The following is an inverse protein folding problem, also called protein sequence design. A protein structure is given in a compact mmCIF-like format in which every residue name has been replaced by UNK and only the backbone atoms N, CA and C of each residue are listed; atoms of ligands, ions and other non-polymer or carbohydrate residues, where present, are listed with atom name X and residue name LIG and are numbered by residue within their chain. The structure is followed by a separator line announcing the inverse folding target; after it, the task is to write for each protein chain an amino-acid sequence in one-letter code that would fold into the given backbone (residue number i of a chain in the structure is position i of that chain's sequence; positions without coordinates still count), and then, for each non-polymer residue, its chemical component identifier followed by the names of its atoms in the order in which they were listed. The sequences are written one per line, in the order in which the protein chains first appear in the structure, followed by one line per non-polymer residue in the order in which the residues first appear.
data_IF_639117619731
#
_entry.id   IF_639117619731
#
_cell.length_a   1.000
_cell.length_b   1.000
_cell.length_c   1.000
_cell.angle_alpha   90.00
_cell.angle_beta   90.00
_cell.angle_gamma   90.00
#
_symmetry.space_group_name_H-M   'P 1'
#
loop_
_entity.id
_entity.type
_entity.pdbx_description
1 polymer ?
#
# COMPACT_ATOMS: atom_id res chain seq x y z
N UNK A 1 -12.50 -16.83 16.50
CA UNK A 1 -11.37 -16.16 16.93
C UNK A 1 -11.11 -15.29 15.30
N UNK A 2 -11.32 -13.84 15.85
CA UNK A 2 -10.78 -13.10 15.08
C UNK A 2 -9.47 -12.87 14.69
N UNK A 3 -8.44 -13.23 13.96
CA UNK A 3 -7.50 -12.62 13.55
C UNK A 3 -7.23 -11.23 13.38
N UNK A 4 -6.59 -10.76 14.48
CA UNK A 4 -6.80 -8.87 14.67
C UNK A 4 -5.57 -9.10 13.89
N UNK A 5 -5.49 -8.54 12.83
CA UNK A 5 -4.12 -7.62 12.20
C UNK A 5 -3.64 -6.94 12.97
N UNK A 6 -2.64 -7.39 14.08
CA UNK A 6 -1.93 -6.95 15.02
C UNK A 6 -1.19 -6.18 13.87
N UNK A 7 -1.48 -4.81 13.45
CA UNK A 7 -0.54 -3.82 12.85
C UNK A 7 0.08 -2.37 14.17
N UNK A 8 1.14 -3.36 15.35
CA UNK A 8 1.98 -2.80 15.93
C UNK A 8 2.48 -1.60 15.59
N UNK A 9 2.29 -0.58 15.79
CA UNK A 9 2.87 0.80 15.42
C UNK A 9 3.31 1.62 14.62
N UNK A 10 2.78 1.08 13.52
CA UNK A 10 3.63 2.37 12.43
C UNK A 10 2.09 3.13 12.00
N UNK A 11 2.46 4.29 12.37
CA UNK A 11 1.56 5.20 11.78
C UNK A 11 1.54 5.34 10.34
N UNK A 12 0.28 4.55 9.63
CA UNK A 12 -0.35 4.43 7.98
C UNK A 12 0.20 6.24 7.52
N UNK A 13 1.04 6.30 6.91
CA UNK A 13 1.90 7.37 6.08
C UNK A 13 1.62 7.83 4.83
N UNK A 14 0.99 6.78 3.94
CA UNK A 14 0.18 6.90 2.85
C UNK A 14 1.25 5.74 2.09
N UNK A 15 2.11 5.55 2.23
CA UNK A 15 2.00 3.58 1.62
C UNK A 15 1.84 3.63 0.37
N UNK A 16 0.61 3.53 0.11
CA UNK A 16 -0.33 2.50 -0.38
C UNK A 16 -0.36 3.58 -1.71
N UNK A 17 -0.18 4.60 -1.84
CA UNK A 17 0.12 5.68 -3.03
C UNK A 17 -1.77 6.09 -3.64
N UNK A 18 -2.66 6.03 -2.68
CA UNK A 18 -4.32 6.15 -2.78
C UNK A 18 -4.58 7.43 -2.36
N UNK A 19 -3.53 8.57 -1.79
CA UNK A 19 -3.59 10.12 -1.42
C UNK A 19 -4.54 10.22 0.39
N UNK A 20 -4.51 8.80 0.61
CA UNK A 20 -4.87 8.77 1.66
C UNK A 20 -4.03 8.56 2.80
N UNK A 21 -4.40 8.35 4.01
CA UNK A 21 -3.70 7.02 5.25
C UNK A 21 -4.14 6.10 5.92
N UNK A 22 -5.25 5.56 4.54
CA UNK A 22 -5.86 4.82 5.29
C UNK A 22 -5.50 3.10 5.18
N UNK A 23 -5.68 2.60 6.00
CA UNK A 23 -5.50 0.76 6.13
C UNK A 23 -6.68 0.24 5.08
N UNK A 24 -6.23 -0.18 4.48
CA UNK A 24 -6.91 -1.11 3.68
C UNK A 24 -7.03 -2.60 3.61
N UNK A 25 -7.81 -3.19 4.06
CA UNK A 25 -7.67 -4.71 3.99
C UNK A 25 -7.80 -5.42 2.85
N UNK A 26 -8.51 -5.10 2.08
CA UNK A 26 -8.52 -5.52 0.93
C UNK A 26 -7.69 -5.22 -0.20
N UNK A 27 -7.30 -5.74 -1.49
CA UNK A 27 -6.19 -4.75 -2.67
C UNK A 27 -7.22 -3.63 -3.29
N UNK A 28 -6.77 -2.97 -3.35
CA UNK A 28 -7.51 -1.52 -4.01
C UNK A 28 -6.59 -1.41 -5.06
N UNK A 29 -6.91 -1.09 -6.20
CA UNK A 29 -6.41 -0.09 -7.39
C UNK A 29 -5.76 1.21 -7.00
N UNK A 30 -4.60 0.88 -7.79
CA UNK A 30 -4.08 2.74 -7.37
C UNK A 30 -4.23 3.09 -8.76
N UNK A 31 -5.74 3.86 -9.27
CA UNK A 31 -6.22 4.11 -10.22
C UNK A 31 -4.83 5.45 -11.28
N UNK A 32 -3.69 6.00 -10.10
CA UNK A 32 -2.79 6.41 -10.98
C UNK A 32 -1.91 5.61 -11.83
N UNK A 33 -1.76 4.27 -11.36
CA UNK A 33 -1.07 2.85 -12.02
C UNK A 33 -1.51 2.66 -13.06
N UNK A 34 -2.77 3.06 -13.47
CA UNK A 34 -3.92 2.37 -14.47
C UNK A 34 -2.88 2.82 -15.52
N UNK A 35 -2.29 1.33 -16.50
CA UNK A 35 -2.32 1.86 -18.09
C UNK A 35 -0.31 1.94 -17.87
N UNK A 36 0.20 1.58 -16.76
CA UNK A 36 1.36 2.21 -16.58
C UNK A 36 1.97 -0.03 -16.28
N UNK A 37 2.98 0.10 -17.34
CA UNK A 37 3.40 -1.34 -17.30
C UNK A 37 4.31 -1.44 -16.08
N UNK A 38 3.86 -2.04 -14.78
CA UNK A 38 4.84 -2.24 -13.47
C UNK A 38 5.77 -3.66 -14.09
N UNK A 39 7.07 -3.30 -14.09
CA UNK A 39 7.52 -4.25 -14.03
C UNK A 39 7.57 -5.03 -12.66
N UNK A 40 8.45 -4.23 -11.37
CA UNK A 40 8.38 -4.63 -10.31
C UNK A 40 7.99 -3.66 -8.89
N UNK A 41 7.61 -4.17 -7.61
CA UNK A 41 7.36 -3.17 -6.92
C UNK A 41 8.18 -3.69 -5.65
N UNK A 42 8.40 -3.01 -5.05
CA UNK A 42 8.99 -3.15 -3.89
C UNK A 42 8.32 -2.44 -2.54
N UNK A 43 8.74 -3.03 -1.30
CA UNK A 43 7.86 -2.08 -0.53
C UNK A 43 8.63 -1.98 0.90
N UNK A 44 9.15 -0.85 1.60
CA UNK A 44 9.97 -0.58 3.13
C UNK A 44 8.74 -0.47 3.96
N UNK A 45 9.38 -0.36 5.02
CA UNK A 45 8.51 -0.02 6.15
C UNK A 45 7.32 1.32 5.98
N UNK A 46 7.81 2.21 5.96
CA UNK A 46 6.56 3.49 5.46
C UNK A 46 6.24 4.10 3.99
N UNK A 47 6.90 3.47 2.92
CA UNK A 47 6.73 3.32 1.25
C UNK A 47 6.59 2.08 0.78
N UNK A 48 6.01 2.20 -0.50
CA UNK A 48 6.15 1.67 -1.59
C UNK A 48 6.69 2.22 -3.00
N UNK A 49 7.17 1.82 -3.56
CA UNK A 49 7.94 1.80 -5.11
C UNK A 49 7.65 1.22 -5.71
N UNK A 50 7.20 1.47 -7.41
CA UNK A 50 6.76 0.99 -8.52
C UNK A 50 7.97 1.10 -9.41
N UNK A 51 8.90 0.26 -10.07
CA UNK A 51 9.33 0.20 -11.35
C UNK A 51 8.40 -0.42 -12.51
N UNK A 52 8.26 0.46 -13.36
CA UNK A 52 7.85 0.88 -15.32
C UNK A 52 8.75 0.30 -16.20
#
# INVERSE_FOLDING_TARGET
MLFQNVQDGSSIVGQLGHGDTAAYKTPKKVEALEGIGIIRVECGEDFTICLT
#
